data_IF_084756124588
#
_entry.id   IF_084756124588
#
_cell.length_a   1.000
_cell.length_b   1.000
_cell.length_c   1.000
_cell.angle_alpha   90.00
_cell.angle_beta   90.00
_cell.angle_gamma   90.00
#
_symmetry.space_group_name_H-M   'P 1'
#
loop_
_entity.id
_entity.type
_entity.pdbx_description
1 polymer ?
#
# COMPACT_ATOMS: atom_id res chain seq x y z
N UNK A 1 -53.80 16.10 39.98
CA UNK A 1 -52.04 16.37 39.24
C UNK A 1 -52.38 17.82 39.85
N UNK A 2 -51.28 18.26 40.54
CA UNK A 2 -51.09 19.86 41.13
C UNK A 2 -51.41 20.78 40.14
N UNK A 3 -52.19 21.62 39.35
CA UNK A 3 -52.14 22.42 38.87
C UNK A 3 -51.27 24.02 39.23
N UNK A 4 -50.36 24.15 39.95
CA UNK A 4 -49.62 25.30 40.55
C UNK A 4 -48.16 24.68 40.13
N UNK A 5 -47.95 23.75 39.98
CA UNK A 5 -46.45 23.14 39.72
C UNK A 5 -45.66 23.93 38.25
N UNK A 6 -45.13 25.01 38.20
CA UNK A 6 -44.26 25.05 37.49
C UNK A 6 -43.44 24.28 37.14
N UNK A 7 -43.39 23.69 35.69
CA UNK A 7 -42.16 23.62 35.24
C UNK A 7 -40.81 24.03 35.50
N UNK A 8 -39.72 23.34 35.95
CA UNK A 8 -38.19 23.88 36.45
C UNK A 8 -37.57 23.39 34.93
N UNK A 9 -37.47 24.51 34.55
CA UNK A 9 -36.16 24.10 33.47
C UNK A 9 -34.66 23.76 33.62
N UNK A 10 -34.51 22.89 33.81
CA UNK A 10 -33.15 22.37 34.06
C UNK A 10 -32.21 22.61 33.02
N UNK A 11 -31.55 24.17 32.92
CA UNK A 11 -30.00 23.88 31.98
C UNK A 11 -29.52 22.71 32.39
N UNK A 12 -28.54 21.82 31.64
CA UNK A 12 -28.19 21.10 32.42
C UNK A 12 -26.51 21.78 32.80
N UNK A 13 -25.71 20.95 33.39
CA UNK A 13 -24.67 21.55 34.18
C UNK A 13 -23.92 22.45 33.29
N UNK A 14 -23.94 23.83 33.39
CA UNK A 14 -23.21 24.56 32.72
C UNK A 14 -21.39 24.19 32.52
N UNK A 15 -20.99 24.28 31.65
CA UNK A 15 -19.62 23.87 31.35
C UNK A 15 -18.62 24.90 32.42
N UNK A 16 -17.93 24.57 33.40
CA UNK A 16 -16.74 25.17 33.91
C UNK A 16 -16.11 26.49 33.20
N UNK A 17 -16.62 27.96 33.99
CA UNK A 17 -16.25 29.25 33.05
C UNK A 17 -14.50 28.91 32.65
N UNK A 18 -14.03 28.75 31.14
CA UNK A 18 -12.47 28.68 31.01
C UNK A 18 -12.04 30.07 31.50
N UNK A 19 -11.00 30.08 32.10
CA UNK A 19 -10.18 31.00 32.94
C UNK A 19 -9.40 31.50 30.85
N UNK A 20 -8.68 32.93 31.01
CA UNK A 20 -8.16 33.42 30.33
C UNK A 20 -6.88 32.79 30.25
N UNK A 21 -6.67 31.92 31.85
CA UNK A 21 -4.90 31.35 32.12
C UNK A 21 -5.40 30.29 31.30
N UNK A 22 -6.29 29.46 31.03
CA UNK A 22 -6.71 28.24 30.59
C UNK A 22 -6.51 28.26 28.96
N UNK A 23 -7.26 29.22 28.54
CA UNK A 23 -7.00 29.95 26.97
C UNK A 23 -5.66 29.93 26.82
N UNK A 24 -4.57 30.51 27.67
CA UNK A 24 -3.03 30.71 27.06
C UNK A 24 -2.54 29.59 26.84
N UNK A 25 -2.65 28.61 28.09
CA UNK A 25 -2.30 26.99 28.32
C UNK A 25 -2.68 26.60 26.61
N UNK A 26 -3.90 26.81 26.15
CA UNK A 26 -4.83 26.06 25.11
C UNK A 26 -3.73 26.52 24.02
N UNK A 27 -3.62 27.63 23.95
CA UNK A 27 -2.91 28.28 22.33
C UNK A 27 -1.58 27.87 22.35
N UNK A 28 -0.60 27.49 23.52
CA UNK A 28 0.50 27.33 23.72
C UNK A 28 0.87 26.04 23.22
N UNK A 29 0.53 25.02 23.52
CA UNK A 29 -0.34 23.95 23.18
C UNK A 29 -0.27 23.32 21.60
N UNK A 30 -1.62 24.12 21.41
CA UNK A 30 -1.89 23.87 19.84
C UNK A 30 -0.41 24.48 18.93
N UNK A 31 0.50 25.65 19.28
CA UNK A 31 1.09 25.96 18.80
C UNK A 31 2.67 24.77 18.63
N UNK A 32 2.65 24.08 19.68
CA UNK A 32 4.12 23.20 20.09
C UNK A 32 3.38 21.55 19.46
N UNK A 33 2.22 21.62 19.82
CA UNK A 33 2.06 20.33 19.91
C UNK A 33 1.14 20.19 18.55
N UNK A 34 1.12 21.30 17.55
CA UNK A 34 0.73 20.41 15.82
C UNK A 34 1.92 20.21 15.20
N UNK A 35 2.71 21.48 15.17
CA UNK A 35 4.44 21.00 14.94
C UNK A 35 4.80 19.54 14.92
N UNK A 36 4.51 18.74 16.50
CA UNK A 36 5.29 17.66 16.97
C UNK A 36 4.49 16.32 16.24
N UNK A 37 3.21 16.80 15.70
CA UNK A 37 2.51 15.66 15.22
C UNK A 37 2.40 15.56 13.92
N UNK A 38 2.46 16.85 13.23
CA UNK A 38 2.85 16.75 11.79
C UNK A 38 3.73 16.31 11.28
N UNK A 39 5.06 17.01 11.99
CA UNK A 39 6.27 15.35 12.06
C UNK A 39 6.01 14.30 12.28
N UNK A 40 5.24 13.71 13.15
CA UNK A 40 5.10 11.51 13.34
C UNK A 40 4.51 11.68 12.19
N UNK A 41 3.05 12.37 11.58
CA UNK A 41 2.60 11.97 10.38
C UNK A 41 3.43 12.00 9.54
N UNK A 42 4.31 12.60 9.41
CA UNK A 42 5.34 12.78 8.03
C UNK A 42 6.31 12.00 7.81
N UNK A 43 6.60 11.30 8.89
CA UNK A 43 7.93 10.35 8.95
C UNK A 43 6.68 9.20 8.71
N UNK A 44 5.76 9.25 9.43
CA UNK A 44 4.58 7.68 9.11
C UNK A 44 4.30 7.81 7.65
N UNK A 45 4.29 8.79 6.57
CA UNK A 45 3.71 9.27 5.11
C UNK A 45 4.96 8.74 4.44
N UNK A 46 6.02 8.97 4.47
CA UNK A 46 7.49 8.78 3.96
C UNK A 46 7.87 7.01 4.12
N UNK A 47 7.37 6.46 5.30
CA UNK A 47 8.09 5.13 5.83
C UNK A 47 6.54 4.01 5.31
N UNK A 48 5.83 4.56 5.29
CA UNK A 48 4.87 3.74 4.36
C UNK A 48 5.05 4.03 2.55
N UNK A 49 4.97 4.86 2.21
CA UNK A 49 5.57 5.11 0.54
C UNK A 49 6.79 4.43 0.23
N UNK A 50 7.67 4.51 1.30
CA UNK A 50 9.09 3.68 1.28
C UNK A 50 9.01 1.89 1.03
N UNK A 51 7.85 1.63 2.03
CA UNK A 51 7.45 0.13 1.95
C UNK A 51 6.82 0.12 0.99
N UNK A 52 5.81 0.42 0.42
CA UNK A 52 4.73 0.23 -1.19
C UNK A 52 5.69 0.34 -1.90
N UNK A 53 6.53 1.41 -2.53
CA UNK A 53 7.59 1.07 -3.46
C UNK A 53 8.96 0.17 -3.35
N UNK A 54 9.36 -0.66 -2.33
CA UNK A 54 10.06 -1.75 -1.92
C UNK A 54 9.03 -2.91 -1.89
N UNK A 55 7.48 -3.03 -1.91
CA UNK A 55 7.29 -4.25 -2.10
C UNK A 55 6.93 -4.07 -3.49
N UNK A 56 6.35 -2.91 -3.99
CA UNK A 56 6.19 -2.58 -5.35
C UNK A 56 6.99 -3.59 -6.44
N UNK A 57 8.74 -3.15 -6.14
CA UNK A 57 9.60 -2.84 -6.61
C UNK A 57 9.68 -4.74 -6.60
N UNK A 58 10.18 -5.18 -5.34
CA UNK A 58 10.47 -6.69 -5.21
C UNK A 58 9.28 -7.55 -6.05
N UNK A 59 7.60 -6.93 -5.82
CA UNK A 59 6.88 -7.82 -6.29
C UNK A 59 6.99 -8.01 -7.82
N UNK A 60 7.56 -7.34 -8.33
CA UNK A 60 8.08 -6.53 -9.71
C UNK A 60 9.28 -7.54 -10.53
N UNK A 61 10.21 -7.79 -9.54
CA UNK A 61 11.38 -8.35 -9.54
C UNK A 61 11.03 -9.91 -9.69
N UNK A 62 9.96 -10.31 -8.65
CA UNK A 62 9.90 -11.63 -8.58
C UNK A 62 8.98 -11.80 -10.18
N UNK A 63 8.13 -11.15 -10.23
CA UNK A 63 6.87 -11.28 -11.39
C UNK A 63 7.80 -11.57 -12.96
N UNK A 64 9.03 -11.07 -12.84
CA UNK A 64 9.78 -10.89 -14.08
C UNK A 64 11.13 -12.15 -14.05
N UNK A 65 11.77 -12.66 -12.80
CA UNK A 65 12.38 -13.37 -13.11
C UNK A 65 11.55 -14.92 -13.04
N UNK A 66 9.52 -14.79 -13.49
CA UNK A 66 9.01 -16.01 -13.61
C UNK A 66 9.25 -16.39 -15.32
N UNK A 67 9.54 -15.34 -16.14
CA UNK A 67 10.12 -15.53 -17.19
C UNK A 67 9.60 -17.05 -18.04
N UNK A 68 8.61 -17.28 -19.02
CA UNK A 68 8.52 -18.25 -19.57
C UNK A 68 9.33 -18.21 -20.52
N UNK A 69 10.81 -19.28 -21.03
CA UNK A 69 11.77 -19.60 -21.76
C UNK A 69 11.12 -20.56 -22.76
N UNK A 70 10.31 -20.20 -23.81
CA UNK A 70 9.67 -21.27 -24.69
C UNK A 70 11.06 -21.86 -25.39
N UNK A 71 11.47 -22.81 -25.20
CA UNK A 71 12.26 -23.12 -26.22
C UNK A 71 11.99 -23.84 -27.66
N UNK A 72 12.52 -23.40 -28.72
CA UNK A 72 12.35 -23.98 -30.46
C UNK A 72 12.98 -24.98 -30.56
N UNK A 73 12.29 -25.78 -31.56
CA UNK A 73 13.04 -27.22 -32.49
C UNK A 73 12.98 -26.53 -33.45
N UNK A 74 14.30 -26.40 -34.23
CA UNK A 74 13.96 -26.36 -35.88
C UNK A 74 15.01 -27.91 -36.31
N UNK A 75 13.89 -28.52 -37.47
CA UNK A 75 14.63 -30.11 -38.16
C UNK A 75 15.12 -28.95 -39.12
N UNK A 76 16.50 -29.16 -39.91
CA UNK A 76 17.26 -28.92 -40.67
C UNK A 76 17.48 -30.41 -42.04
N UNK A 77 17.48 -29.74 -42.88
CA UNK A 77 18.18 -31.24 -43.94
C UNK A 77 19.19 -31.19 -44.08
N UNK A 78 19.93 -32.19 -44.97
CA UNK A 78 21.17 -32.11 -44.96
C UNK A 78 21.91 -31.63 -45.77
N UNK A 79 21.60 -29.95 -46.26
CA UNK A 79 21.66 -29.41 -47.71
C UNK A 79 21.33 -27.86 -46.48
N UNK A 80 20.89 -27.90 -44.93
CA UNK A 80 20.48 -26.62 -44.65
C UNK A 80 19.57 -26.45 -44.78
N UNK A 81 18.36 -27.01 -45.47
CA UNK A 81 16.75 -26.02 -45.42
C UNK A 81 16.14 -26.85 -44.01
N UNK A 82 15.51 -25.49 -43.25
CA UNK A 82 14.16 -25.90 -42.55
C UNK A 82 13.48 -26.34 -42.98
N UNK A 83 12.94 -27.72 -42.31
CA UNK A 83 11.81 -28.47 -42.76
C UNK A 83 10.60 -28.22 -41.71
N UNK A 84 10.45 -28.09 -40.40
CA UNK A 84 9.98 -27.67 -39.85
C UNK A 84 10.08 -26.78 -38.14
N UNK A 85 9.25 -26.16 -37.69
CA UNK A 85 9.61 -25.03 -37.03
C UNK A 85 8.40 -25.72 -35.44
N UNK A 86 9.06 -26.29 -34.30
CA UNK A 86 7.55 -26.58 -33.29
C UNK A 86 8.36 -25.60 -31.99
N UNK A 87 7.54 -25.15 -31.16
CA UNK A 87 7.97 -25.39 -29.75
C UNK A 87 8.46 -26.71 -28.81
N UNK A 88 9.64 -26.45 -28.60
CA UNK A 88 10.14 -27.37 -27.76
C UNK A 88 9.61 -27.85 -26.67
N UNK A 89 8.58 -28.91 -26.68
CA UNK A 89 8.28 -29.75 -25.57
C UNK A 89 9.17 -30.60 -24.62
N UNK A 90 9.21 -30.61 -23.65
CA UNK A 90 9.93 -31.11 -22.82
C UNK A 90 10.27 -32.29 -22.61
N UNK A 91 9.83 -33.27 -23.36
CA UNK A 91 9.96 -34.30 -23.68
C UNK A 91 10.45 -35.13 -24.95
N UNK A 92 10.79 -33.34 -25.54
CA UNK A 92 11.51 -34.13 -27.07
C UNK A 92 12.75 -34.49 -26.47
N UNK A 93 12.63 -35.73 -27.34
CA UNK A 93 13.85 -36.67 -27.23
C UNK A 93 14.14 -36.80 -28.33
N UNK A 94 15.41 -35.84 -29.17
CA UNK A 94 16.12 -36.22 -30.73
C UNK A 94 16.50 -37.94 -30.99
N UNK A 95 15.77 -37.79 -32.09
CA UNK A 95 15.95 -39.43 -32.19
C UNK A 95 17.06 -39.53 -33.57
N UNK A 96 17.99 -40.17 -33.44
CA UNK A 96 19.10 -40.58 -34.22
C UNK A 96 18.71 -40.51 -35.41
N UNK A 97 19.60 -39.70 -36.50
CA UNK A 97 19.21 -40.02 -37.70
C UNK A 97 19.94 -41.07 -38.34
N UNK A 98 19.56 -42.05 -38.29
CA UNK A 98 20.10 -43.21 -39.18
C UNK A 98 19.16 -43.91 -39.54
#
# INVERSE_FOLDING_TARGET
>A
MNIFRRPSTNYGKSPEPETPYQKAAQVWDERIGSARVQAKSWRYMAFGSLILSAGFASALVWQSARGTVVPWVVQVDNLGQAQTVAAATADYRPTDPQ
#
